data_IF_138506061831
#
_entry.id   IF_138506061831
#
_cell.length_a   1.000
_cell.length_b   1.000
_cell.length_c   1.000
_cell.angle_alpha   90.00
_cell.angle_beta   90.00
_cell.angle_gamma   90.00
#
_symmetry.space_group_name_H-M   'P 1'
#
loop_
_entity.id
_entity.type
_entity.pdbx_description
1 polymer ?
#
# COMPACT_ATOMS: atom_id res chain seq x y z
N UNK A 1 11.27 -11.44 4.03
CA UNK A 1 10.35 -11.07 3.38
C UNK A 1 9.10 -10.76 3.99
N UNK A 2 7.97 -10.60 3.43
CA UNK A 2 6.35 -10.22 3.65
C UNK A 2 5.28 -10.93 3.53
N UNK A 3 4.97 -11.74 4.36
CA UNK A 3 3.47 -12.47 4.09
C UNK A 3 2.07 -11.40 4.46
N UNK A 4 1.47 -11.48 3.77
CA UNK A 4 0.32 -10.67 4.60
C UNK A 4 -1.27 -11.33 3.83
N UNK A 5 -2.09 -11.09 4.31
CA UNK A 5 -3.82 -11.75 4.22
C UNK A 5 -4.30 -10.72 3.47
N UNK A 6 -5.04 -10.22 2.61
CA UNK A 6 -5.71 -9.42 2.01
C UNK A 6 -6.58 -9.63 1.10
N UNK A 7 -7.76 -8.73 0.77
CA UNK A 7 -8.47 -8.17 -0.49
C UNK A 7 -8.89 -6.88 -0.60
N UNK A 8 -8.70 -6.66 -2.31
CA UNK A 8 -8.66 -5.57 -3.02
C UNK A 8 -9.63 -5.00 -3.84
N UNK A 9 -10.52 -4.60 -3.97
CA UNK A 9 -11.43 -3.78 -4.80
C UNK A 9 -10.90 -2.51 -5.16
N UNK A 10 -10.34 -2.23 -6.58
CA UNK A 10 -9.67 -1.21 -7.50
C UNK A 10 -10.92 -0.47 -8.22
N UNK A 11 -10.98 0.92 -8.59
CA UNK A 11 -11.96 1.44 -8.58
C UNK A 11 -11.06 1.98 -10.12
N UNK A 12 -12.24 1.27 -11.15
CA UNK A 12 -11.48 1.42 -12.48
C UNK A 12 -9.96 1.17 -12.72
N UNK A 13 -9.49 1.96 -13.36
CA UNK A 13 -8.02 1.56 -13.87
C UNK A 13 -6.64 1.90 -12.37
N UNK A 14 -8.07 2.36 -11.42
CA UNK A 14 -6.80 2.40 -10.10
C UNK A 14 -5.87 1.82 -9.84
N UNK A 15 -4.65 1.36 -8.75
CA UNK A 15 -4.03 0.17 -8.47
C UNK A 15 -3.67 0.47 -6.91
N UNK A 16 -4.19 -0.70 -6.55
CA UNK A 16 -3.43 -0.76 -4.91
C UNK A 16 -1.67 -0.66 -4.56
N UNK A 17 -1.54 -0.59 -3.67
CA UNK A 17 -0.13 0.03 -3.65
C UNK A 17 0.08 -1.40 -2.36
N UNK A 18 1.30 -2.07 -2.45
CA UNK A 18 1.68 -2.79 -1.34
C UNK A 18 2.84 -2.65 -1.45
N UNK A 19 4.27 -2.21 -0.22
CA UNK A 19 5.45 -1.75 -0.36
C UNK A 19 6.06 -1.90 0.86
N UNK A 20 7.68 -2.45 0.98
CA UNK A 20 8.02 -2.97 2.11
C UNK A 20 9.54 -2.05 1.60
N UNK A 21 10.00 -1.23 2.72
CA UNK A 21 11.48 -0.90 2.64
C UNK A 21 12.03 -1.26 3.80
N UNK A 22 12.95 -1.86 3.54
CA UNK A 22 14.14 -1.74 4.66
C UNK A 22 14.96 -0.66 4.90
N UNK A 23 15.12 -0.19 6.40
CA UNK A 23 15.89 1.19 6.06
C UNK A 23 16.83 1.53 6.81
N UNK A 24 17.92 2.21 7.02
CA UNK A 24 18.93 2.62 7.63
C UNK A 24 18.43 3.75 8.04
N UNK A 25 18.41 4.12 9.04
CA UNK A 25 18.47 6.37 9.24
C UNK A 25 19.71 6.08 10.49
N UNK A 26 20.72 7.02 9.90
CA UNK A 26 22.19 6.91 10.87
C UNK A 26 22.16 8.43 10.44
N UNK A 27 22.09 9.12 12.01
CA UNK A 27 22.62 10.83 11.92
C UNK A 27 21.11 11.67 10.55
N UNK A 28 20.24 11.19 11.20
CA UNK A 28 19.25 11.94 10.02
C UNK A 28 18.93 11.67 8.79
N UNK A 29 20.25 10.42 7.75
CA UNK A 29 20.04 9.87 6.87
C UNK A 29 19.42 8.72 6.48
N UNK A 30 18.77 8.85 5.58
CA UNK A 30 17.40 7.94 5.34
C UNK A 30 18.27 7.10 4.15
N UNK A 31 18.50 5.65 4.06
CA UNK A 31 19.18 4.65 3.70
C UNK A 31 18.13 3.45 2.80
N UNK A 32 17.96 3.40 1.68
CA UNK A 32 16.34 2.55 1.53
C UNK A 32 17.89 1.08 1.30
N UNK A 33 17.64 -0.07 2.24
CA UNK A 33 18.58 -0.89 1.44
C UNK A 33 17.71 -2.29 0.93
N UNK A 34 16.82 -2.34 1.25
CA UNK A 34 15.66 -3.47 0.28
C UNK A 34 14.32 -2.82 0.26
N UNK A 35 13.87 -3.48 -0.82
CA UNK A 35 12.96 -3.29 -1.25
C UNK A 35 12.23 -4.14 -1.74
N UNK A 36 10.50 -4.04 -1.37
CA UNK A 36 9.73 -4.99 -2.61
C UNK A 36 8.21 -4.03 -3.06
N UNK A 37 7.43 -4.39 -4.16
CA UNK A 37 6.31 -3.98 -4.50
C UNK A 37 5.77 -4.43 -5.17
N UNK A 38 4.54 -4.34 -4.67
CA UNK A 38 2.93 -4.96 -5.37
C UNK A 38 2.46 -3.58 -6.07
N UNK A 39 1.89 -4.01 -7.25
CA UNK A 39 0.95 -2.45 -7.82
C UNK A 39 0.09 -2.86 -9.04
N UNK A 40 -1.03 -3.31 -8.08
CA UNK A 40 -2.05 -4.04 -9.48
C UNK A 40 -3.45 -3.57 -9.39
N UNK A 41 -4.46 -3.42 -10.67
CA UNK A 41 -5.61 -3.14 -10.19
C UNK A 41 -6.98 -4.46 -10.75
N UNK A 42 -5.94 -5.18 -10.05
CA UNK A 42 -6.61 -6.74 -10.25
C UNK A 42 -7.32 -6.58 -9.05
N UNK A 43 -9.06 -7.16 -8.91
CA UNK A 43 -10.21 -7.37 -7.78
C UNK A 43 -10.12 -8.62 -6.99
N UNK A 44 -9.11 -8.90 -6.10
CA UNK A 44 -9.35 -9.78 -5.20
C UNK A 44 -10.08 -10.05 -4.27
N UNK A 45 -11.59 -10.49 -4.64
CA UNK A 45 -12.57 -10.31 -3.99
C UNK A 45 -12.20 -11.44 -2.54
N UNK A 46 -11.67 -12.32 -2.19
CA UNK A 46 -11.82 -13.32 -1.19
C UNK A 46 -10.46 -12.71 -0.81
N UNK A 47 -10.23 -13.13 0.85
CA UNK A 47 -9.20 -13.05 1.06
C UNK A 47 -7.88 -14.18 1.09
N UNK A 48 -6.62 -13.87 0.26
CA UNK A 48 -5.59 -14.36 -0.19
C UNK A 48 -4.19 -13.87 1.01
N UNK A 49 -3.28 -15.29 0.49
CA UNK A 49 -2.22 -14.76 1.21
C UNK A 49 -1.16 -14.40 0.18
N UNK A 50 -0.29 -13.70 0.39
CA UNK A 50 1.11 -13.24 -0.49
C UNK A 50 1.97 -12.78 0.15
N UNK A 51 3.36 -13.61 -0.45
CA UNK A 51 4.43 -13.04 0.11
C UNK A 51 4.99 -12.27 -1.01
N UNK A 52 5.69 -11.37 -0.16
CA UNK A 52 6.18 -10.36 -1.16
C UNK A 52 8.19 -10.38 -0.24
N UNK A 53 8.92 -10.81 -1.40
CA UNK A 53 10.40 -11.25 -1.44
C UNK A 53 10.87 -9.66 -1.51
N UNK A 54 12.00 -9.44 -0.24
CA UNK A 54 12.93 -8.25 -0.87
C UNK A 54 13.74 -8.36 -1.23
N UNK A 55 14.09 -7.91 -2.13
CA UNK A 55 15.30 -7.15 -2.92
C UNK A 55 16.16 -5.96 -2.29
N UNK A 56 17.27 -6.82 -2.38
CA UNK A 56 17.88 -5.69 -1.19
C UNK A 56 19.16 -5.05 -2.26
N UNK A 57 19.93 -3.78 -2.09
CA UNK A 57 20.19 -2.79 -2.33
C UNK A 57 21.92 -3.50 -2.24
N UNK A 58 22.54 -4.21 -3.64
CA UNK A 58 23.62 -4.77 -2.88
C UNK A 58 24.94 -3.86 -2.53
N UNK A 59 24.80 -2.13 -3.07
CA UNK A 59 25.66 -1.34 -2.56
C UNK A 59 25.82 -0.92 -0.87
N UNK A 60 24.42 -1.41 -0.36
CA UNK A 60 23.88 -0.87 0.98
C UNK A 60 23.91 -2.37 1.95
N UNK A 61 23.98 -3.60 1.47
CA UNK A 61 23.26 -4.30 2.22
C UNK A 61 24.53 -4.68 3.61
N UNK A 62 25.22 -4.22 3.87
CA UNK A 62 26.32 -4.24 5.28
C UNK A 62 25.49 -2.86 5.91
N UNK A 63 24.81 -2.41 5.59
CA UNK A 63 24.47 -1.54 6.73
C UNK A 63 22.92 -2.14 7.29
N UNK A 64 23.16 -1.83 8.74
CA UNK A 64 21.95 -2.27 9.89
C UNK A 64 20.60 -1.89 9.41
N UNK A 65 19.74 -2.63 9.48
CA UNK A 65 18.21 -2.70 8.88
C UNK A 65 18.44 -1.58 10.41
N UNK A 66 17.89 -0.18 10.66
CA UNK A 66 17.03 -0.06 11.40
C UNK A 66 15.48 0.52 11.85
N UNK A 67 14.88 0.56 10.50
CA UNK A 67 13.35 0.67 10.12
C UNK A 67 12.91 -0.28 9.69
N UNK A 68 11.37 -0.54 9.61
CA UNK A 68 11.29 -1.22 8.40
C UNK A 68 9.75 -0.40 8.10
N UNK A 69 9.61 -0.05 6.55
CA UNK A 69 8.38 0.97 6.28
C UNK A 69 7.75 0.08 5.37
N UNK A 70 6.14 0.07 6.25
CA UNK A 70 5.40 -0.67 5.60
C UNK A 70 4.29 0.28 5.01
N UNK A 71 3.75 0.02 3.60
CA UNK A 71 2.25 1.11 3.00
C UNK A 71 1.96 -0.04 2.48
N UNK A 72 0.55 -0.01 2.81
CA UNK A 72 -0.59 -0.24 2.18
C UNK A 72 -1.45 0.72 1.75
N UNK A 73 -1.69 0.94 0.64
CA UNK A 73 -2.84 1.81 0.05
C UNK A 73 -3.56 1.37 -1.19
N UNK A 74 -4.93 1.79 -1.01
CA UNK A 74 -6.00 1.16 -1.65
C UNK A 74 -5.96 1.52 -3.15
N UNK A 75 -5.83 2.38 -3.26
CA UNK A 75 -5.51 3.55 -4.38
C UNK A 75 -4.24 4.20 -4.67
N UNK A 76 -3.43 4.67 -5.51
CA UNK A 76 -2.53 5.29 -6.29
C UNK A 76 -2.96 6.64 -6.73
N UNK A 77 -3.99 6.62 -7.43
CA UNK A 77 -4.35 7.69 -8.49
C UNK A 77 -5.57 8.05 -7.45
N UNK A 78 -5.12 9.57 -7.62
CA UNK A 78 -6.29 10.25 -6.02
C UNK A 78 -6.89 11.71 -7.03
N UNK A 79 -7.07 11.27 -8.44
CA UNK A 79 -8.28 12.06 -8.97
C UNK A 79 -9.52 11.82 -8.99
N UNK A 80 -10.33 12.81 -9.33
CA UNK A 80 -11.63 12.60 -9.00
C UNK A 80 -12.27 11.31 -10.12
N UNK A 81 -11.70 11.00 -10.96
CA UNK A 81 -12.56 10.48 -12.09
C UNK A 81 -11.55 8.68 -11.60
N UNK A 82 -10.89 8.44 -10.58
CA UNK A 82 -10.85 7.45 -10.16
C UNK A 82 -11.47 6.98 -8.55
N UNK A 83 -12.68 7.71 -8.35
CA UNK A 83 -13.70 7.80 -7.27
C UNK A 83 -14.81 7.63 -7.66
N UNK A 84 -15.51 6.68 -6.85
CA UNK A 84 -17.37 6.85 -7.19
C UNK A 84 -17.87 8.08 -6.65
N UNK A 85 -18.45 8.66 -7.95
CA UNK A 85 -18.67 10.16 -7.94
C UNK A 85 -20.49 9.90 -7.63
N UNK A 86 -20.41 10.23 -5.53
CA UNK A 86 -22.04 10.53 -5.52
C UNK A 86 -22.36 12.08 -4.96
N UNK A 87 -20.88 12.15 -4.47
CA UNK A 87 -21.48 13.61 -4.18
C UNK A 87 -21.89 14.83 -5.31
N UNK A 88 -21.75 14.69 -6.26
CA UNK A 88 -21.78 15.71 -7.05
C UNK A 88 -23.75 15.78 -7.38
N UNK A 89 -23.95 14.85 -6.70
CA UNK A 89 -25.40 15.10 -6.69
C UNK A 89 -26.37 15.80 -5.72
N UNK A 90 -25.05 16.04 -4.64
CA UNK A 90 -25.83 16.86 -3.37
C UNK A 90 -25.51 18.18 -3.35
N UNK A 91 -26.27 19.27 -3.92
CA UNK A 91 -25.93 20.39 -4.06
C UNK A 91 -26.13 21.19 -2.48
N UNK A 92 -25.85 20.60 -1.20
CA UNK A 92 -25.52 20.71 0.09
C UNK A 92 -24.53 21.00 0.49
N UNK A 93 -23.75 21.56 0.75
CA UNK A 93 -22.08 21.67 1.73
C UNK A 93 -22.71 21.05 2.98
N UNK A 94 -23.57 20.96 3.77
CA UNK A 94 -23.70 20.16 4.86
C UNK A 94 -23.63 18.71 4.85
N UNK A 95 -23.55 18.32 3.24
CA UNK A 95 -23.66 16.61 3.82
C UNK A 95 -22.06 16.45 3.47
N UNK A 96 -21.24 17.25 3.10
CA UNK A 96 -19.76 16.85 3.03
C UNK A 96 -19.51 16.07 3.85
N UNK A 97 -19.31 16.38 5.44
CA UNK A 97 -19.19 15.34 6.38
C UNK A 97 -19.53 14.04 6.18
N UNK A 98 -20.74 13.58 6.06
CA UNK A 98 -21.33 12.57 6.53
C UNK A 98 -20.93 11.52 4.44
N UNK A 99 -20.69 12.80 3.71
CA UNK A 99 -19.98 12.23 2.37
C UNK A 99 -18.97 11.58 1.62
N UNK A 100 -18.90 10.75 1.34
CA UNK A 100 -17.51 10.10 0.86
C UNK A 100 -17.46 9.78 -0.88
N UNK A 101 -16.69 9.60 -1.43
CA UNK A 101 -16.83 8.86 -2.41
C UNK A 101 -15.96 7.23 -2.06
N UNK A 102 -17.22 6.33 -2.91
CA UNK A 102 -16.70 5.44 -2.60
C UNK A 102 -15.73 4.88 -4.05
N UNK A 103 -14.42 4.62 -3.61
CA UNK A 103 -13.59 4.60 -4.51
C UNK A 103 -12.53 3.41 -4.69
N UNK A 104 -11.51 3.07 -4.80
CA UNK A 104 -10.46 1.69 -4.20
C UNK A 104 -10.80 1.64 -2.86
N UNK A 105 -10.87 0.03 -2.64
CA UNK A 105 -10.75 -0.29 -1.28
C UNK A 105 -9.74 -1.46 -1.12
N UNK A 106 -9.19 -1.98 0.24
CA UNK A 106 -8.01 -2.24 0.60
C UNK A 106 -8.51 -3.02 1.85
N UNK A 107 -8.38 -4.40 1.88
CA UNK A 107 -8.60 -4.67 3.32
C UNK A 107 -7.48 -5.74 3.48
N UNK A 108 -6.80 -5.63 4.59
CA UNK A 108 -5.86 -5.99 5.58
C UNK A 108 -6.10 -6.75 6.60
N UNK A 109 -5.94 -8.28 6.35
CA UNK A 109 -6.10 -9.39 7.86
C UNK A 109 -5.29 -9.23 8.61
N UNK A 110 -4.32 -9.20 8.36
CA UNK A 110 -3.00 -9.83 8.92
C UNK A 110 -1.73 -10.04 7.86
N UNK A 111 -0.69 -9.30 9.07
CA UNK A 111 1.08 -9.39 7.94
C UNK A 111 1.90 -10.14 8.86
N UNK A 112 2.58 -10.91 8.24
CA UNK A 112 3.87 -11.25 9.01
C UNK A 112 5.40 -11.05 8.70
N UNK A 113 6.40 -10.31 9.45
CA UNK A 113 7.64 -10.31 8.52
C UNK A 113 8.22 -11.49 8.81
N UNK A 114 8.90 -11.77 8.21
CA UNK A 114 9.80 -13.14 7.86
C UNK A 114 11.33 -12.51 8.14
N UNK A 115 12.18 -12.72 8.87
CA UNK A 115 13.34 -12.85 8.75
C UNK A 115 14.42 -13.75 8.47
N UNK A 116 14.94 -13.81 7.48
CA UNK A 116 15.58 -14.86 6.83
C UNK A 116 17.33 -14.68 6.97
N UNK A 117 17.80 -15.32 7.40
CA UNK A 117 19.67 -15.11 8.00
C UNK A 117 20.21 -15.52 6.78
#
# INVERSE_FOLDING_TARGET
SLSFVYKASPYGDDEYLISIQLINITDGLETVIGRAEIKSNNTQSDYITQNLDVVYNEQFVQLPISHVRLIFKAGTKEDRDHLEDKFSKEGSGSFYSNYYLKGSQFWLDSFVLNYNK
#
